data_IF_165820264850
#
_entry.id   IF_165820264850
#
_cell.length_a   1.000
_cell.length_b   1.000
_cell.length_c   1.000
_cell.angle_alpha   90.00
_cell.angle_beta   90.00
_cell.angle_gamma   90.00
#
_symmetry.space_group_name_H-M   'P 1'
#
loop_
_entity.id
_entity.type
_entity.pdbx_description
1 polymer ?
#
# COMPACT_ATOMS: atom_id res chain seq x y z
N UNK A 1 15.33 -28.97 14.56
CA UNK A 1 15.60 -28.03 15.96
C UNK A 1 15.08 -26.59 14.80
N UNK A 2 15.27 -26.23 13.86
CA UNK A 2 14.73 -24.74 13.31
C UNK A 2 13.61 -25.01 12.89
N UNK A 3 13.25 -26.12 12.17
CA UNK A 3 12.01 -26.30 11.09
C UNK A 3 10.73 -26.46 12.21
N UNK A 4 11.35 -27.33 13.38
CA UNK A 4 10.16 -27.31 14.63
C UNK A 4 9.64 -26.33 15.65
N UNK A 5 10.96 -25.26 15.93
CA UNK A 5 10.20 -23.99 16.53
C UNK A 5 9.47 -23.30 15.51
N UNK A 6 9.52 -23.19 13.74
CA UNK A 6 8.69 -22.80 13.09
C UNK A 6 7.36 -23.01 13.16
N UNK A 7 7.20 -24.74 13.17
CA UNK A 7 5.85 -24.83 13.25
C UNK A 7 5.32 -24.93 14.63
N UNK A 8 6.02 -24.90 15.81
CA UNK A 8 5.40 -24.51 17.09
C UNK A 8 4.94 -22.84 16.92
N UNK A 9 5.71 -22.46 16.54
CA UNK A 9 5.54 -20.76 16.35
C UNK A 9 3.85 -20.24 15.69
N UNK A 10 4.12 -21.57 14.69
CA UNK A 10 2.87 -21.79 13.85
C UNK A 10 1.14 -22.06 14.68
N UNK A 11 1.99 -23.14 15.43
CA UNK A 11 0.93 -23.71 15.92
C UNK A 11 0.31 -22.54 17.63
N UNK A 12 1.40 -22.08 18.37
CA UNK A 12 1.00 -21.37 19.05
C UNK A 12 0.04 -19.76 18.57
N UNK A 13 0.29 -19.64 17.83
CA UNK A 13 -0.75 -18.61 16.96
C UNK A 13 -2.55 -19.06 16.66
N UNK A 14 -2.49 -20.45 16.77
CA UNK A 14 -3.91 -20.60 16.89
C UNK A 14 -4.87 -20.70 17.78
N UNK A 15 -4.02 -20.76 19.12
CA UNK A 15 -5.22 -20.79 20.66
C UNK A 15 -5.90 -19.52 20.34
N UNK A 16 -7.12 -19.62 20.61
CA UNK A 16 -7.95 -18.51 21.14
C UNK A 16 -8.03 -17.27 22.20
N UNK A 17 -7.86 -16.69 21.80
CA UNK A 17 -7.71 -15.40 23.21
C UNK A 17 -8.61 -14.15 23.32
N UNK A 18 -8.89 -13.18 24.22
CA UNK A 18 -9.72 -12.27 24.34
C UNK A 18 -9.52 -11.37 23.02
N UNK A 19 -10.92 -10.99 22.88
CA UNK A 19 -10.79 -10.33 21.16
C UNK A 19 -10.50 -8.97 21.47
N UNK A 20 -9.46 -8.04 21.24
CA UNK A 20 -9.16 -6.62 21.14
C UNK A 20 -8.51 -6.78 19.48
N UNK A 21 -9.62 -7.06 18.56
CA UNK A 21 -9.06 -6.82 17.27
C UNK A 21 -9.25 -5.52 16.93
N UNK A 22 -8.14 -5.08 15.99
CA UNK A 22 -7.91 -4.26 14.71
C UNK A 22 -8.78 -4.52 14.01
N UNK A 23 -9.32 -6.12 13.52
CA UNK A 23 -10.04 -6.33 12.51
C UNK A 23 -11.15 -6.00 12.80
N UNK A 24 -11.74 -5.15 11.91
CA UNK A 24 -13.32 -4.79 12.19
C UNK A 24 -14.21 -5.67 11.65
N UNK A 25 -15.32 -6.36 12.59
CA UNK A 25 -16.29 -7.29 12.57
C UNK A 25 -16.69 -6.71 10.88
N UNK A 26 -16.90 -7.74 9.83
CA UNK A 26 -17.62 -7.34 8.61
C UNK A 26 -18.96 -7.19 8.59
N UNK A 27 -19.21 -5.78 7.65
CA UNK A 27 -20.54 -5.52 7.92
C UNK A 27 -21.93 -6.38 8.28
N UNK A 28 -22.68 -6.18 8.22
CA UNK A 28 -23.95 -6.90 8.30
C UNK A 28 -24.21 -6.86 6.72
N UNK A 29 -24.50 -8.29 6.53
CA UNK A 29 -25.28 -9.14 5.30
C UNK A 29 -25.77 -7.45 4.66
N UNK A 30 -25.21 -6.98 3.29
CA UNK A 30 -25.86 -6.35 2.43
C UNK A 30 -24.99 -5.51 2.12
N UNK A 31 -25.55 -4.27 1.80
CA UNK A 31 -25.22 -2.98 1.16
C UNK A 31 -24.35 -2.03 2.02
N UNK A 32 -23.45 -1.31 1.99
CA UNK A 32 -22.94 -0.53 3.14
C UNK A 32 -21.83 0.83 2.70
N UNK A 33 -21.99 1.30 3.28
CA UNK A 33 -21.19 2.55 2.86
C UNK A 33 -20.42 3.62 4.21
N UNK A 34 -19.21 3.71 4.14
CA UNK A 34 -17.93 3.55 4.78
C UNK A 34 -17.24 4.76 4.25
N UNK A 35 -16.45 5.80 5.42
CA UNK A 35 -16.17 6.90 5.36
C UNK A 35 -14.91 6.51 3.87
N UNK A 36 -14.17 5.58 3.46
CA UNK A 36 -13.24 5.24 2.27
C UNK A 36 -14.29 4.72 1.58
N UNK A 37 -14.80 3.48 1.67
CA UNK A 37 -15.36 2.40 0.87
C UNK A 37 -17.34 2.56 0.60
N UNK A 38 -17.65 1.95 -0.46
CA UNK A 38 -18.99 1.48 -0.65
C UNK A 38 -18.47 0.60 -1.18
N UNK A 39 -19.41 -0.77 -0.75
CA UNK A 39 -19.76 -1.82 -0.76
C UNK A 39 -20.92 -2.92 -0.90
N UNK A 40 -20.54 -3.87 -0.69
CA UNK A 40 -21.40 -5.23 -0.12
C UNK A 40 -20.61 -6.54 0.64
N UNK A 41 -21.49 -6.81 1.48
CA UNK A 41 -21.12 -8.11 2.37
C UNK A 41 -21.85 -9.01 2.68
N UNK A 42 -21.17 -10.14 2.14
CA UNK A 42 -21.86 -11.80 2.44
C UNK A 42 -21.15 -12.76 3.17
N UNK A 43 -21.61 -13.38 3.55
CA UNK A 43 -21.20 -14.28 4.68
C UNK A 43 -19.82 -14.07 5.27
N UNK A 44 -18.62 -14.17 5.04
CA UNK A 44 -17.57 -13.46 5.60
C UNK A 44 -16.58 -12.91 4.26
N UNK A 45 -17.56 -12.82 3.63
CA UNK A 45 -16.65 -11.85 2.19
C UNK A 45 -17.63 -10.25 1.99
N UNK A 46 -16.30 -9.53 1.71
CA UNK A 46 -17.18 -8.18 1.28
C UNK A 46 -16.14 -8.03 0.04
N UNK A 47 -16.77 -7.01 -0.74
CA UNK A 47 -16.33 -6.67 -2.02
C UNK A 47 -17.07 -4.72 -1.81
N UNK A 48 -15.47 -3.93 -2.44
CA UNK A 48 -15.67 -2.70 -2.07
C UNK A 48 -14.78 -2.01 -3.20
N UNK A 49 -15.35 -0.78 -3.89
CA UNK A 49 -14.81 0.37 -4.02
C UNK A 49 -14.69 1.42 -2.92
N UNK A 50 -13.32 2.43 -3.40
CA UNK A 50 -13.08 3.73 -3.02
C UNK A 50 -13.37 4.99 -3.52
N UNK A 51 -14.80 5.40 -3.56
CA UNK A 51 -15.13 6.85 -4.38
C UNK A 51 -14.69 7.88 -4.14
N UNK A 52 -13.93 8.07 -3.09
CA UNK A 52 -12.93 8.92 -2.97
C UNK A 52 -11.49 8.96 -3.75
N UNK A 53 -11.35 8.19 -4.47
CA UNK A 53 -9.94 7.63 -5.10
C UNK A 53 -10.44 8.17 -6.80
N UNK A 54 -11.48 7.85 -7.20
CA UNK A 54 -11.87 8.41 -8.35
C UNK A 54 -11.38 9.58 -9.14
N UNK A 55 -11.70 10.30 -8.12
CA UNK A 55 -11.18 11.77 -8.01
C UNK A 55 -10.40 12.59 -8.30
N UNK A 56 -8.90 11.25 -8.00
CA UNK A 56 -7.77 11.37 -8.32
C UNK A 56 -7.25 10.47 -9.61
N UNK A 57 -8.39 10.00 -10.29
CA UNK A 57 -8.32 8.69 -11.29
C UNK A 57 -7.92 7.65 -10.96
N UNK A 58 -8.32 6.91 -9.44
CA UNK A 58 -7.89 5.81 -9.05
C UNK A 58 -9.18 5.08 -8.81
N UNK A 59 -9.22 4.08 -9.59
CA UNK A 59 -10.25 3.02 -10.17
C UNK A 59 -10.37 1.39 -9.32
N UNK A 60 -10.20 1.32 -8.08
CA UNK A 60 -10.25 0.44 -7.62
C UNK A 60 -11.24 -0.54 -6.92
N UNK A 61 -10.79 -1.77 -6.90
CA UNK A 61 -11.86 -3.16 -6.52
C UNK A 61 -11.14 -3.87 -5.70
N UNK A 62 -11.81 -3.97 -4.21
CA UNK A 62 -11.60 -4.50 -3.44
C UNK A 62 -12.01 -5.91 -2.92
N UNK A 63 -11.76 -7.02 -2.65
CA UNK A 63 -12.12 -8.25 -2.24
C UNK A 63 -11.69 -8.45 -1.03
N UNK A 64 -12.44 -8.90 0.20
CA UNK A 64 -11.82 -8.94 1.79
C UNK A 64 -12.81 -10.28 1.78
N UNK A 65 -12.13 -11.24 2.54
CA UNK A 65 -12.05 -12.51 3.04
C UNK A 65 -11.75 -12.74 4.80
N UNK A 66 -12.67 -12.73 5.60
CA UNK A 66 -12.84 -12.76 6.58
C UNK A 66 -12.16 -14.61 7.64
N UNK A 67 -11.17 -14.86 7.21
CA UNK A 67 -10.80 -15.83 7.89
C UNK A 67 -11.16 -16.33 9.34
N UNK A 68 -11.28 -15.64 10.23
CA UNK A 68 -11.72 -15.34 11.43
C UNK A 68 -11.40 -14.12 12.20
N UNK A 69 -11.45 -13.84 13.00
CA UNK A 69 -11.50 -12.29 13.65
C UNK A 69 -10.10 -11.79 14.43
N UNK A 70 -9.39 -12.37 13.61
CA UNK A 70 -7.97 -12.22 13.46
C UNK A 70 -7.45 -12.39 12.73
N UNK A 71 -7.63 -12.83 11.30
CA UNK A 71 -6.99 -12.73 10.16
C UNK A 71 -8.30 -12.48 8.95
N UNK A 72 -7.47 -11.57 8.17
CA UNK A 72 -7.81 -11.25 7.32
C UNK A 72 -7.22 -11.29 5.69
N UNK A 73 -7.90 -11.83 4.40
CA UNK A 73 -7.23 -12.04 3.64
C UNK A 73 -7.25 -11.17 2.52
N UNK A 74 -7.10 -9.69 1.95
CA UNK A 74 -7.51 -9.05 1.01
C UNK A 74 -6.75 -8.88 -0.30
N UNK A 75 -7.94 -8.58 -1.43
CA UNK A 75 -7.26 -8.69 -2.95
C UNK A 75 -8.01 -7.16 -3.34
N UNK A 76 -6.60 -6.14 -3.45
CA UNK A 76 -7.42 -4.84 -4.39
C UNK A 76 -6.74 -4.73 -5.46
N UNK A 77 -7.17 -4.75 -6.29
CA UNK A 77 -6.90 -4.07 -7.57
C UNK A 77 -7.71 -2.80 -8.53
N UNK A 78 -6.78 -2.26 -9.57
CA UNK A 78 -7.01 -1.27 -9.85
C UNK A 78 -7.01 -0.59 -11.02
N UNK A 79 -7.11 0.46 -11.64
CA UNK A 79 -6.53 1.21 -12.59
C UNK A 79 -5.93 2.74 -12.31
N UNK A 80 -4.96 3.41 -12.50
CA UNK A 80 -4.94 4.81 -11.95
C UNK A 80 -4.93 5.63 -13.90
N UNK A 81 -5.33 6.18 -13.86
CA UNK A 81 -5.67 7.67 -15.03
C UNK A 81 -5.28 8.82 -14.81
N UNK A 82 -3.42 8.89 -14.86
CA UNK A 82 -2.59 9.96 -14.56
C UNK A 82 -3.57 11.16 -14.99
N UNK A 83 -4.05 11.50 -16.22
CA UNK A 83 -4.91 12.54 -16.67
C UNK A 83 -5.91 12.86 -16.11
N UNK A 84 -6.93 12.37 -15.48
CA UNK A 84 -8.23 12.76 -14.73
C UNK A 84 -7.72 14.09 -13.92
N UNK A 85 -6.46 13.95 -12.91
CA UNK A 85 -5.98 14.99 -12.31
C UNK A 85 -5.67 16.42 -12.89
N UNK A 86 -4.93 16.10 -13.83
CA UNK A 86 -4.38 17.01 -15.05
C UNK A 86 -5.62 18.17 -15.67
N UNK A 87 -7.03 17.24 -15.63
CA UNK A 87 -8.00 17.70 -16.64
C UNK A 87 -8.95 18.21 -16.09
N UNK A 88 -8.99 18.20 -14.36
CA UNK A 88 -9.62 19.10 -13.39
C UNK A 88 -9.13 19.94 -13.51
N UNK A 89 -7.40 20.23 -13.86
CA UNK A 89 -7.23 22.14 -13.89
C UNK A 89 -7.06 22.82 -15.24
N UNK A 90 -7.71 22.11 -15.85
CA UNK A 90 -7.85 22.39 -17.70
C UNK A 90 -7.04 21.82 -18.61
N UNK A 91 -6.11 21.31 -18.05
CA UNK A 91 -4.97 20.61 -18.90
C UNK A 91 -5.71 19.74 -20.05
N UNK A 92 -5.36 19.52 -21.43
CA UNK A 92 -6.00 18.91 -22.82
C UNK A 92 -5.03 17.30 -21.98
N UNK A 93 -6.56 16.87 -22.12
CA UNK A 93 -5.62 15.16 -22.20
C UNK A 93 -5.34 14.79 -23.49
N UNK A 94 -3.50 14.02 -23.71
CA UNK A 94 -3.35 13.83 -24.94
C UNK A 94 -4.33 13.12 -25.91
N UNK A 95 -4.45 13.46 -26.85
CA UNK A 95 -5.14 12.91 -27.86
C UNK A 95 -3.99 11.89 -29.12
N UNK A 96 -2.69 12.25 -28.37
CA UNK A 96 -1.89 11.44 -29.45
C UNK A 96 -1.14 9.91 -28.82
N UNK A 97 -2.24 9.32 -27.85
CA UNK A 97 -1.78 8.15 -27.29
C UNK A 97 -2.33 7.90 -25.87
N UNK A 98 -2.01 7.09 -24.64
CA UNK A 98 -2.30 6.67 -23.43
C UNK A 98 -1.68 5.81 -22.74
N UNK A 99 -0.99 6.33 -21.38
CA UNK A 99 -1.01 5.92 -20.14
C UNK A 99 -1.66 5.44 -19.34
N UNK A 100 -1.65 4.16 -18.91
CA UNK A 100 -2.34 3.18 -17.85
C UNK A 100 -1.98 2.74 -16.72
N UNK A 101 -2.01 3.53 -15.65
CA UNK A 101 -1.30 2.65 -14.71
C UNK A 101 -1.71 1.53 -13.71
N UNK A 102 -1.69 0.38 -13.83
CA UNK A 102 -2.21 -0.68 -13.05
C UNK A 102 -1.98 -0.80 -11.99
N UNK A 103 -2.81 -1.34 -10.96
CA UNK A 103 -1.88 -2.35 -9.81
C UNK A 103 -2.63 -3.48 -9.05
N UNK A 104 -2.44 -4.58 -8.46
CA UNK A 104 -2.56 -5.39 -8.06
C UNK A 104 -2.24 -5.91 -6.45
N UNK A 105 -2.69 -6.01 -5.25
CA UNK A 105 -2.27 -6.15 -4.01
C UNK A 105 -2.95 -7.12 -3.79
N UNK A 106 -1.89 -8.37 -3.00
CA UNK A 106 -2.63 -9.29 -1.94
C UNK A 106 -2.25 -9.24 -0.80
N UNK A 107 -3.27 -9.25 -0.20
CA UNK A 107 -2.87 -8.45 1.23
C UNK A 107 -3.61 -9.67 2.12
N UNK A 108 -2.45 -9.71 3.22
CA UNK A 108 -2.78 -11.32 4.95
C UNK A 108 -2.40 -10.16 6.01
N UNK A 109 -3.45 -9.80 6.91
CA UNK A 109 -3.22 -9.38 7.98
C UNK A 109 -3.35 -10.05 8.98
N UNK A 110 -2.70 -10.08 10.25
CA UNK A 110 -3.13 -11.09 11.56
C UNK A 110 -2.72 -9.95 12.34
N UNK A 111 -3.90 -10.13 12.93
CA UNK A 111 -3.88 -9.16 14.90
C UNK A 111 -3.97 -10.36 15.90
N UNK A 112 -2.77 -10.70 16.61
CA UNK A 112 -3.05 -11.96 17.62
C UNK A 112 -2.62 -11.10 19.04
N UNK A 113 -3.56 -11.08 19.75
CA UNK A 113 -3.69 -10.58 21.09
C UNK A 113 -3.63 -11.64 21.95
N UNK A 114 -2.51 -11.07 23.19
CA UNK A 114 -2.09 -11.98 24.44
C UNK A 114 -2.01 -11.02 25.31
N UNK A 115 -3.52 -11.14 25.96
CA UNK A 115 -3.72 -10.26 27.09
C UNK A 115 -3.52 -8.95 27.00
N UNK A 116 -2.47 -7.68 27.13
CA UNK A 116 -2.53 -6.53 27.15
C UNK A 116 -1.62 -6.68 25.43
N UNK A 117 -0.78 -7.52 25.36
CA UNK A 117 -0.06 -7.28 24.12
C UNK A 117 -1.04 -7.76 23.04
N UNK A 118 -0.32 -6.99 21.70
CA UNK A 118 -0.82 -7.70 21.14
C UNK A 118 0.43 -7.63 19.61
N UNK A 119 0.48 -8.63 18.49
CA UNK A 119 1.21 -9.06 17.20
C UNK A 119 0.80 -8.77 16.48
N UNK A 120 0.87 -7.88 15.48
CA UNK A 120 0.01 -7.47 14.07
C UNK A 120 1.36 -8.22 12.72
N UNK A 121 1.08 -8.36 11.95
CA UNK A 121 1.73 -9.36 11.29
C UNK A 121 1.35 -9.25 9.76
N UNK A 122 1.96 -8.89 8.78
CA UNK A 122 1.32 -8.35 7.24
C UNK A 122 2.48 -8.83 6.61
N UNK A 123 1.88 -9.56 5.23
CA UNK A 123 2.42 -9.65 4.26
C UNK A 123 1.60 -9.24 3.31
N UNK A 124 2.28 -8.08 2.07
CA UNK A 124 1.93 -7.63 0.86
C UNK A 124 2.58 -8.16 -0.09
N UNK A 125 2.54 -9.86 -1.32
CA UNK A 125 2.62 -9.35 -2.89
C UNK A 125 1.72 -8.03 -3.58
N UNK A 126 2.74 -7.37 -4.27
CA UNK A 126 1.87 -6.28 -5.55
C UNK A 126 2.34 -6.74 -6.47
N UNK A 127 1.90 -6.50 -7.83
CA UNK A 127 1.79 -6.13 -8.68
C UNK A 127 1.20 -4.76 -9.15
N UNK A 128 2.46 -3.80 -10.15
CA UNK A 128 2.46 -2.52 -10.71
C UNK A 128 2.50 -2.61 -11.50
N UNK A 129 2.16 -1.82 -12.73
CA UNK A 129 2.57 -1.88 -14.34
C UNK A 129 2.06 -0.45 -14.55
N UNK A 130 2.72 -0.03 -15.68
CA UNK A 130 2.40 0.92 -16.99
C UNK A 130 2.41 0.68 -18.20
N UNK A 131 1.03 0.34 -18.93
CA UNK A 131 0.72 0.33 -19.88
C UNK A 131 0.84 2.04 -20.94
N UNK A 132 1.09 1.75 -21.52
CA UNK A 132 1.67 3.44 -22.58
C UNK A 132 1.47 2.92 -23.96
N UNK A 133 0.58 3.70 -24.61
CA UNK A 133 0.47 3.52 -26.70
C UNK A 133 1.39 4.92 -26.61
N UNK A 134 2.45 4.73 -27.51
CA UNK A 134 3.04 5.70 -28.28
C UNK A 134 2.51 5.77 -30.01
N UNK A 135 1.79 6.45 -29.93
CA UNK A 135 1.94 6.87 -31.58
C UNK A 135 3.06 7.85 -32.12
N UNK A 136 4.14 7.32 -33.02
CA UNK A 136 5.31 7.85 -33.56
C UNK A 136 4.53 8.67 -34.93
N UNK A 137 5.20 9.88 -34.83
CA UNK A 137 4.75 10.98 -36.18
C UNK A 137 5.22 10.12 -37.67
N UNK A 138 6.23 9.10 -37.35
CA UNK A 138 6.97 8.54 -39.00
C UNK A 138 6.83 7.39 -38.81
N UNK A 139 6.56 6.36 -38.05
CA UNK A 139 6.35 5.07 -38.16
C UNK A 139 5.33 4.11 -37.23
N UNK A 140 4.64 3.08 -37.34
CA UNK A 140 3.61 2.24 -36.59
C UNK A 140 3.43 2.60 -35.40
N UNK A 141 2.30 3.08 -34.73
CA UNK A 141 2.13 3.30 -33.44
C UNK A 141 2.57 1.98 -32.53
N UNK A 142 3.36 1.80 -31.08
CA UNK A 142 3.88 0.71 -30.34
C UNK A 142 2.99 0.85 -28.87
N UNK A 143 2.78 -0.17 -28.49
CA UNK A 143 2.47 -0.39 -26.93
C UNK A 143 3.62 -0.76 -26.20
N UNK A 144 3.86 0.38 -25.54
CA UNK A 144 4.59 -0.38 -24.19
C UNK A 144 3.93 -0.63 -22.87
N UNK A 145 4.94 -1.87 -22.24
CA UNK A 145 4.31 -2.12 -21.06
C UNK A 145 5.54 -2.27 -19.88
N UNK A 146 5.54 -2.09 -18.77
CA UNK A 146 6.72 -2.45 -17.46
C UNK A 146 5.85 -3.04 -16.42
N UNK A 147 6.08 -3.77 -15.68
CA UNK A 147 5.46 -4.91 -14.64
C UNK A 147 6.50 -4.97 -13.94
N UNK A 148 6.27 -4.32 -12.50
CA UNK A 148 6.95 -4.45 -11.21
C UNK A 148 6.47 -5.56 -10.72
N UNK A 149 6.97 -6.71 -10.16
CA UNK A 149 6.48 -7.19 -8.66
C UNK A 149 7.46 -6.78 -7.51
N UNK A 150 6.43 -6.72 -6.64
CA UNK A 150 6.93 -6.58 -5.21
C UNK A 150 6.49 -6.98 -3.97
N UNK A 151 7.29 -7.25 -2.96
CA UNK A 151 6.96 -8.11 -1.50
C UNK A 151 6.82 -7.11 -0.54
N UNK A 152 6.11 -6.67 -0.10
CA UNK A 152 6.46 -6.21 1.70
C UNK A 152 5.91 -6.57 2.59
N UNK A 153 6.60 -6.69 3.51
CA UNK A 153 5.85 -7.17 4.96
C UNK A 153 6.13 -6.34 6.36
N UNK A 154 5.58 -6.22 7.44
CA UNK A 154 5.85 -5.93 8.43
C UNK A 154 5.31 -6.76 9.84
N UNK A 155 5.98 -6.67 11.07
CA UNK A 155 5.69 -7.60 12.10
C UNK A 155 5.63 -5.85 12.83
N UNK A 156 4.71 -6.44 13.84
CA UNK A 156 4.42 -4.81 14.90
C UNK A 156 4.16 -5.34 16.45
N UNK A 157 4.67 -5.24 17.19
CA UNK A 157 4.58 -5.55 18.62
C UNK A 157 3.54 -4.23 19.25
N UNK A 158 2.63 -4.48 19.84
CA UNK A 158 1.84 -3.46 20.81
C UNK A 158 1.72 -3.60 22.12
N UNK A 159 1.52 -2.86 22.92
CA UNK A 159 0.83 -3.09 24.26
C UNK A 159 0.08 -2.31 24.73
N UNK A 160 -1.35 -2.30 24.97
CA UNK A 160 -2.46 -1.76 25.23
C UNK A 160 -2.50 -1.01 26.81
N UNK A 161 -1.87 -0.22 26.86
CA UNK A 161 -2.48 0.55 28.38
C UNK A 161 -3.30 0.64 28.82
N UNK A 162 -4.60 1.07 27.58
CA UNK A 162 -5.87 1.16 27.80
C UNK A 162 -6.66 0.25 26.79
N UNK A 163 -7.85 0.12 26.82
CA UNK A 163 -8.73 -0.67 25.87
C UNK A 163 -8.83 0.01 24.47
N UNK A 164 -8.29 1.63 24.73
CA UNK A 164 -8.27 2.35 23.57
C UNK A 164 -6.97 3.04 23.00
N UNK A 165 -5.88 2.39 24.19
CA UNK A 165 -4.74 2.92 23.75
C UNK A 165 -3.71 2.27 23.84
N UNK A 166 -2.83 2.32 22.64
CA UNK A 166 -1.43 1.55 22.54
C UNK A 166 -0.37 2.06 22.29
N UNK A 167 0.91 1.48 22.86
CA UNK A 167 1.74 1.91 23.04
C UNK A 167 2.89 0.31 21.43
N UNK A 168 2.98 1.03 20.49
CA UNK A 168 3.64 -0.26 19.30
C UNK A 168 5.31 0.24 19.04
N UNK A 169 5.98 -0.96 18.67
CA UNK A 169 6.96 -0.75 18.27
C UNK A 169 7.03 -2.02 17.05
N UNK A 170 7.90 -1.83 15.77
CA UNK A 170 7.63 -2.75 14.59
C UNK A 170 8.64 -2.30 13.31
N UNK A 171 9.03 -3.74 13.19
CA UNK A 171 9.65 -3.12 11.54
C UNK A 171 8.96 -3.68 10.46
N UNK A 172 9.13 -2.60 9.25
CA UNK A 172 8.82 -2.75 8.03
C UNK A 172 10.04 -3.31 7.10
N UNK A 173 9.57 -3.66 5.99
CA UNK A 173 10.73 -4.22 5.07
C UNK A 173 9.47 -4.46 3.18
N UNK A 174 10.85 -4.19 2.06
CA UNK A 174 10.09 -4.48 1.18
C UNK A 174 11.50 -4.63 -0.32
N UNK A 175 10.78 -5.03 -1.03
CA UNK A 175 12.18 -5.83 -1.86
C UNK A 175 11.35 -5.81 -3.17
N UNK A 176 12.22 -5.73 -4.47
CA UNK A 176 11.64 -5.31 -5.79
C UNK A 176 11.74 -6.85 -6.15
N UNK A 177 11.03 -8.02 -6.61
CA UNK A 177 11.08 -9.22 -6.78
C UNK A 177 11.79 -9.28 -8.63
N UNK A 178 10.48 -8.41 -9.24
CA UNK A 178 11.21 -8.59 -10.62
C UNK A 178 10.65 -7.30 -11.25
N UNK A 179 10.87 -6.88 -12.71
CA UNK A 179 11.00 -5.82 -13.31
C UNK A 179 10.56 -6.42 -15.00
N UNK A 180 9.61 -6.43 -15.39
CA UNK A 180 9.43 -7.28 -17.01
C UNK A 180 9.12 -6.19 -17.67
N UNK A 181 9.49 -6.18 -18.95
CA UNK A 181 8.72 -5.20 -19.83
C UNK A 181 8.51 -6.12 -21.74
N UNK A 182 7.67 -5.49 -21.90
CA UNK A 182 6.81 -5.98 -23.08
C UNK A 182 7.12 -4.47 -24.45
N UNK A 183 7.52 -4.65 -25.68
CA UNK A 183 7.67 -5.44 -25.94
C UNK A 183 9.80 -5.57 -24.84
N UNK A 184 10.45 -6.69 -25.39
CA UNK A 184 11.96 -7.00 -24.07
C UNK A 184 13.08 -5.88 -25.04
N UNK A 185 13.54 -5.17 -24.61
CA UNK A 185 14.46 -4.45 -25.48
C UNK A 185 15.71 -5.34 -25.48
N UNK A 186 15.74 -6.77 -25.01
CA UNK A 186 16.81 -7.88 -25.59
C UNK A 186 18.45 -6.77 -25.40
N UNK A 187 18.22 -6.07 -24.38
CA UNK A 187 19.50 -5.28 -24.07
C UNK A 187 20.21 -5.16 -22.66
N UNK A 188 21.44 -5.56 -22.56
CA UNK A 188 22.79 -5.66 -21.53
C UNK A 188 21.95 -4.45 -20.63
N UNK A 189 21.97 -2.92 -21.21
CA UNK A 189 22.01 -1.83 -19.92
C UNK A 189 20.46 -1.73 -19.75
N UNK A 190 19.60 -2.59 -20.23
CA UNK A 190 18.37 -2.70 -19.56
C UNK A 190 18.46 -3.62 -17.97
N UNK A 191 19.10 -5.07 -18.58
CA UNK A 191 19.40 -6.03 -17.38
C UNK A 191 20.21 -5.23 -16.52
N UNK A 192 20.81 -4.49 -16.81
CA UNK A 192 21.86 -4.18 -15.31
C UNK A 192 21.04 -2.94 -14.91
N UNK A 193 20.31 -2.05 -15.46
CA UNK A 193 19.27 -1.44 -15.18
C UNK A 193 18.30 -1.82 -13.72
N UNK A 194 17.78 -2.91 -14.08
CA UNK A 194 16.75 -4.36 -13.44
C UNK A 194 17.10 -4.75 -12.46
N UNK A 195 18.60 -5.16 -12.33
CA UNK A 195 19.66 -5.75 -11.12
C UNK A 195 20.03 -4.45 -10.45
N UNK A 196 20.31 -3.46 -11.02
CA UNK A 196 20.50 -1.94 -10.26
C UNK A 196 19.33 -1.69 -8.95
N UNK A 197 18.30 -1.58 -9.97
CA UNK A 197 16.81 -1.14 -9.17
C UNK A 197 16.51 -2.23 -8.19
N UNK A 198 16.93 -3.64 -8.50
CA UNK A 198 16.67 -5.05 -7.28
C UNK A 198 17.62 -4.62 -6.40
N UNK A 199 18.87 -4.22 -6.28
CA UNK A 199 19.99 -4.06 -5.49
C UNK A 199 19.37 -2.27 -4.85
N UNK A 200 19.53 -1.63 -5.12
CA UNK A 200 18.55 -0.32 -4.73
C UNK A 200 17.05 -0.68 -3.49
N UNK A 201 16.50 -1.21 -4.54
CA UNK A 201 14.91 -1.81 -3.90
C UNK A 201 15.26 -1.96 -2.43
N UNK A 202 15.68 -2.67 -1.69
CA UNK A 202 15.78 -2.76 -0.62
C UNK A 202 15.82 -2.27 0.40
N UNK A 203 14.08 -2.15 0.87
CA UNK A 203 13.97 -1.14 2.47
C UNK A 203 13.84 -1.86 3.73
N UNK A 204 14.03 -1.48 4.87
CA UNK A 204 13.83 -1.76 6.06
C UNK A 204 13.44 0.05 6.95
N UNK A 205 12.48 -0.32 7.89
CA UNK A 205 12.03 0.88 7.96
C UNK A 205 11.76 0.12 9.95
N UNK A 206 12.29 0.55 10.82
CA UNK A 206 11.73 0.91 12.08
C UNK A 206 10.55 1.74 12.52
N UNK A 207 9.67 1.14 12.94
CA UNK A 207 8.62 1.89 13.72
C UNK A 207 8.12 2.36 15.21
N UNK A 208 7.76 2.80 15.83
CA UNK A 208 6.90 2.80 16.90
C UNK A 208 6.52 4.30 17.29
N UNK A 209 5.69 4.54 18.25
CA UNK A 209 4.56 5.34 18.45
C UNK A 209 3.07 4.80 19.05
N UNK A 210 2.27 5.42 19.41
CA UNK A 210 1.05 5.33 20.03
C UNK A 210 -0.02 5.42 19.24
N UNK A 211 -1.39 4.64 19.41
CA UNK A 211 -2.42 4.71 18.57
C UNK A 211 -3.56 4.71 19.79
N UNK A 212 -4.54 5.38 19.06
CA UNK A 212 -5.49 5.66 19.87
C UNK A 212 -6.89 4.92 19.08
N UNK A 213 -7.73 4.39 19.81
CA UNK A 213 -8.96 3.74 19.28
C UNK A 213 -10.31 4.43 19.88
N UNK A 214 -10.83 5.70 18.78
CA UNK A 214 -12.46 5.72 18.82
C UNK A 214 -13.47 4.76 18.45
N UNK A 215 -13.67 4.08 19.55
CA UNK A 215 -15.10 2.63 19.05
C UNK A 215 -14.32 1.88 18.35
N UNK A 216 -15.62 1.06 17.45
CA UNK A 216 -14.94 0.09 16.44
C UNK A 216 -14.74 0.40 15.40
N UNK A 217 -14.62 1.75 15.05
CA UNK A 217 -14.37 2.36 13.75
C UNK A 217 -13.21 3.07 13.35
N UNK A 218 -12.73 3.80 14.02
CA UNK A 218 -11.90 4.65 14.20
C UNK A 218 -10.55 4.74 14.68
N UNK A 219 -9.38 4.74 14.22
CA UNK A 219 -7.93 4.64 14.91
C UNK A 219 -7.26 5.96 14.43
N UNK A 220 -6.96 6.64 15.45
CA UNK A 220 -5.43 7.73 14.94
C UNK A 220 -4.00 6.59 15.48
N UNK A 221 -2.91 7.02 14.77
CA UNK A 221 -1.83 6.40 14.72
C UNK A 221 -0.84 7.50 15.03
N UNK A 222 -0.15 8.16 16.07
CA UNK A 222 1.38 8.87 16.05
C UNK A 222 2.43 8.14 16.00
N UNK A 223 3.16 8.46 14.71
CA UNK A 223 4.15 7.36 15.02
C UNK A 223 5.68 8.38 14.75
N UNK A 224 6.46 7.66 15.04
CA UNK A 224 8.08 7.73 14.32
C UNK A 224 9.09 6.79 13.33
N UNK A 225 9.37 6.94 12.56
CA UNK A 225 10.02 5.99 11.74
C UNK A 225 11.72 6.35 11.73
N UNK A 226 12.18 4.99 11.41
CA UNK A 226 13.67 4.98 11.81
C UNK A 226 14.33 4.44 10.20
N UNK A 227 14.68 4.92 9.31
CA UNK A 227 15.23 4.34 8.26
C UNK A 227 16.34 3.63 8.97
N UNK A 228 16.72 1.95 8.32
CA UNK A 228 17.38 0.74 8.66
C UNK A 228 17.89 0.51 8.05
N UNK A 229 17.27 0.69 6.49
CA UNK A 229 17.87 0.48 5.21
C UNK A 229 17.13 0.78 4.25
N UNK A 230 17.95 2.21 3.90
CA UNK A 230 17.54 3.07 2.43
C UNK A 230 17.53 2.21 1.07
N UNK A 231 16.40 2.44 0.67
CA UNK A 231 16.03 1.83 -0.51
C UNK A 231 14.92 2.59 -1.19
N UNK A 232 15.10 2.58 -2.14
CA UNK A 232 14.01 3.44 -3.08
C UNK A 232 12.69 3.26 -2.91
N UNK A 233 12.23 1.89 -2.56
CA UNK A 233 10.93 1.28 -2.31
C UNK A 233 10.18 1.84 -0.81
N UNK A 234 11.23 2.71 -0.35
CA UNK A 234 10.64 3.38 1.04
C UNK A 234 10.03 4.69 0.80
N UNK A 235 9.85 5.12 -0.21
CA UNK A 235 8.63 5.95 -0.73
C UNK A 235 7.21 5.16 -1.35
N UNK A 236 7.46 4.24 -1.61
CA UNK A 236 6.02 3.52 -2.25
C UNK A 236 5.44 2.74 -0.79
N UNK A 237 4.34 3.44 -0.07
CA UNK A 237 3.68 3.21 1.66
C UNK A 237 2.58 3.00 0.80
N UNK A 238 1.60 2.71 1.82
CA UNK A 238 0.52 2.31 1.06
C UNK A 238 -0.60 1.69 2.15
N UNK A 239 -1.08 2.09 3.05
CA UNK A 239 -2.17 1.02 3.71
C UNK A 239 -3.29 2.31 3.91
N UNK A 240 -3.23 3.42 3.67
CA UNK A 240 -4.23 4.33 3.57
C UNK A 240 -4.79 5.21 2.87
N UNK A 241 -5.91 6.28 2.17
CA UNK A 241 -5.79 6.94 1.37
C UNK A 241 -4.67 8.31 1.47
N UNK A 242 -4.58 8.51 2.81
CA UNK A 242 -3.32 9.70 3.17
C UNK A 242 -2.20 9.02 2.44
N UNK A 243 -1.77 7.80 2.48
CA UNK A 243 -0.76 7.37 1.85
C UNK A 243 -0.32 7.54 -0.17
N UNK A 244 -1.92 7.55 -0.23
CA UNK A 244 -1.90 7.00 -2.10
C UNK A 244 -1.59 8.95 -2.29
N UNK A 245 -2.24 9.51 -1.80
CA UNK A 245 -2.14 11.04 -1.73
C UNK A 245 -0.76 11.52 -1.73
N UNK A 246 0.11 11.45 -0.69
CA UNK A 246 1.49 11.43 -0.66
C UNK A 246 2.10 10.71 -1.61
N UNK A 247 2.06 9.01 -2.34
CA UNK A 247 2.91 8.75 -3.09
C UNK A 247 2.88 9.46 -4.28
N UNK A 248 1.34 9.94 -4.89
CA UNK A 248 1.11 10.84 -6.09
C UNK A 248 2.27 11.97 -5.80
N UNK A 249 2.01 12.94 -4.67
CA UNK A 249 3.37 13.70 -4.38
C UNK A 249 4.63 13.82 -5.01
N UNK A 250 4.89 12.60 -3.88
CA UNK A 250 6.31 12.56 -3.93
C UNK A 250 7.18 12.04 -5.05
N UNK A 251 5.78 10.86 -6.32
CA UNK A 251 6.30 10.84 -7.33
C UNK A 251 6.40 11.34 -8.15
N UNK A 252 5.36 12.53 -8.39
CA UNK A 252 5.48 13.90 -9.31
C UNK A 252 6.87 14.60 -9.24
N UNK A 253 7.25 14.50 -7.50
CA UNK A 253 8.67 15.75 -7.56
C UNK A 253 9.89 14.69 -7.58
N UNK A 254 9.48 13.20 -7.47
CA UNK A 254 11.01 12.81 -8.06
C UNK A 254 10.94 12.61 -9.67
N UNK A 255 9.45 12.72 -10.20
CA UNK A 255 9.90 12.38 -11.63
C UNK A 255 10.20 13.84 -12.32
N UNK A 256 9.35 14.86 -11.99
CA UNK A 256 10.40 16.66 -11.96
C UNK A 256 12.13 16.47 -11.73
N UNK A 257 12.37 16.26 -10.89
CA UNK A 257 13.41 15.40 -10.19
C UNK A 257 14.16 15.22 -11.74
N UNK A 258 13.90 13.96 -12.24
CA UNK A 258 14.62 12.80 -13.47
C UNK A 258 14.74 13.52 -14.20
N UNK A 259 13.73 14.82 -14.26
CA UNK A 259 13.53 15.50 -16.11
C UNK A 259 14.21 16.54 -15.66
N UNK A 260 15.04 17.00 -14.92
CA UNK A 260 15.62 18.34 -14.57
C UNK A 260 14.34 19.65 -14.69
N UNK A 261 13.02 19.58 -14.45
CA UNK A 261 12.26 20.62 -14.22
C UNK A 261 11.50 21.07 -13.12
N UNK A 262 10.82 22.01 -12.97
CA UNK A 262 10.76 22.52 -12.01
C UNK A 262 9.60 21.67 -10.98
N UNK A 263 9.81 21.61 -9.47
CA UNK A 263 8.62 20.77 -9.21
C UNK A 263 7.37 21.63 -9.02
N UNK A 264 6.45 21.55 -9.44
CA UNK A 264 5.18 21.52 -9.15
C UNK A 264 4.51 22.30 -7.91
N UNK A 265 4.73 21.02 -7.00
CA UNK A 265 4.80 20.74 -5.45
C UNK A 265 6.11 21.12 -5.17
N UNK A 266 7.47 21.83 -5.14
CA UNK A 266 8.49 22.40 -4.44
C UNK A 266 7.45 23.15 -3.22
N UNK A 267 6.44 24.00 -3.32
CA UNK A 267 6.18 24.64 -2.20
C UNK A 267 5.24 24.06 -1.46
N UNK A 268 4.36 22.73 -1.58
CA UNK A 268 3.62 22.10 -1.00
C UNK A 268 3.83 21.11 -0.02
N UNK A 269 4.52 21.91 1.49
CA UNK A 269 5.05 21.19 2.29
C UNK A 269 3.38 20.19 2.87
N UNK A 270 2.99 18.85 2.72
CA UNK A 270 2.23 17.93 3.52
C UNK A 270 2.90 17.70 4.90
N UNK A 271 2.07 18.92 5.96
CA UNK A 271 2.34 18.63 7.28
C UNK A 271 2.33 17.46 8.07
N UNK A 272 1.85 16.08 7.46
CA UNK A 272 1.86 15.26 8.49
C UNK A 272 2.00 14.04 8.36
N UNK A 273 2.95 13.67 7.12
CA UNK A 273 3.90 12.69 7.00
C UNK A 273 5.28 13.08 6.34
N UNK A 274 6.08 13.54 7.60
CA UNK A 274 7.63 13.84 7.18
C UNK A 274 8.21 12.34 7.00
N UNK A 275 9.55 12.40 6.47
CA UNK A 275 10.17 11.04 6.75
C UNK A 275 10.14 10.12 7.78
N UNK A 276 10.24 11.19 8.96
CA UNK A 276 10.56 10.68 10.54
C UNK A 276 9.17 10.46 11.64
N UNK A 277 8.48 11.76 11.10
CA UNK A 277 6.96 11.30 11.83
C UNK A 277 5.88 11.21 10.80
N UNK A 278 4.62 10.22 11.51
CA UNK A 278 3.54 10.49 10.90
C UNK A 278 2.15 10.19 11.82
N UNK A 279 1.19 11.03 11.18
CA UNK A 279 0.05 10.72 11.57
C UNK A 279 -0.79 10.16 10.79
N UNK A 280 -1.09 8.79 10.64
CA UNK A 280 -1.98 7.98 10.11
C UNK A 280 -3.48 8.04 11.20
N UNK A 281 -4.24 7.95 10.33
CA UNK A 281 -5.77 8.00 10.41
C UNK A 281 -6.08 6.46 9.26
N UNK A 282 -7.11 5.57 10.31
CA UNK A 282 -6.76 4.37 10.23
C UNK A 282 -8.02 3.72 10.42
N UNK A 283 -9.17 3.48 9.33
CA UNK A 283 -10.51 2.26 10.03
C UNK A 283 -9.42 1.45 10.43
N UNK A 284 -9.87 0.42 11.66
CA UNK A 284 -9.88 -0.87 12.13
C UNK A 284 -9.69 -1.69 10.95
N UNK A 285 -8.97 -2.61 10.48
CA UNK A 285 -9.47 -3.47 9.26
C UNK A 285 -10.92 -4.14 9.28
#
# INVERSE_FOLDING_TARGET
>A
MKKTLFVIFLLIGMLAFSVKSDIVPQHERGFFVNFENIGYSFSNVEMSTAPLLDIIGVYNLGFRYYLNENMILDLNGGVIDPFVLPSYFGEKRPEDGYIYIYYFNGYNHNNFNLGNFSLKTHIQPSLYGVKMHVDDVDNDSFDLGLNASLIRGFSQLGYYLTDNFELFVGIEGGYLFSINVNPDPDDADFDEFVRRAKEESLYSLGRGGVRFYSGDVFGVELGYRITLIDGALKFLQGYNATDYIYNTFSLTSIYSGILEEEDPFENINIPFITTDYYLSFTVKF
#
